data_IF_304674269848
#
_entry.id   IF_304674269848
#
_cell.length_a   1.000
_cell.length_b   1.000
_cell.length_c   1.000
_cell.angle_alpha   90.00
_cell.angle_beta   90.00
_cell.angle_gamma   90.00
#
_symmetry.space_group_name_H-M   'P 1'
#
loop_
_entity.id
_entity.type
_entity.pdbx_description
1 polymer ?
#
# COMPACT_ATOMS: atom_id res chain seq x y z
N UNK A 1 11.75 -21.45 3.93
CA UNK A 1 11.61 -22.22 2.08
C UNK A 1 10.35 -21.04 1.82
N UNK A 2 10.35 -20.87 0.86
CA UNK A 2 9.30 -19.54 0.28
C UNK A 2 7.70 -20.55 -0.33
N UNK A 3 6.82 -20.23 0.34
CA UNK A 3 5.72 -20.85 -0.24
C UNK A 3 5.15 -20.42 -1.37
N UNK A 4 3.95 -20.65 -1.92
CA UNK A 4 2.96 -19.80 -2.92
C UNK A 4 2.46 -18.56 -2.48
N UNK A 5 2.30 -19.02 -0.85
CA UNK A 5 1.21 -17.90 -0.01
C UNK A 5 2.35 -16.62 0.45
N UNK A 6 3.48 -17.11 0.75
CA UNK A 6 4.23 -16.09 0.81
C UNK A 6 4.61 -15.41 -0.16
N UNK A 7 4.49 -15.64 -1.16
CA UNK A 7 5.10 -14.80 -3.10
C UNK A 7 3.99 -14.58 -3.18
N UNK A 8 2.75 -14.68 -2.56
CA UNK A 8 1.51 -13.91 -3.19
C UNK A 8 1.62 -13.02 -2.38
N UNK A 9 1.34 -12.94 -1.08
CA UNK A 9 1.60 -11.92 -0.10
C UNK A 9 2.81 -11.04 0.01
N UNK A 10 4.00 -11.36 -0.52
CA UNK A 10 4.67 -10.50 -0.81
C UNK A 10 4.56 -9.66 -2.45
N UNK A 11 3.41 -10.16 -3.42
CA UNK A 11 3.64 -9.46 -4.48
C UNK A 11 2.41 -8.98 -4.06
N UNK A 12 1.25 -8.84 -3.21
CA UNK A 12 0.53 -7.86 -2.79
C UNK A 12 0.59 -6.95 -2.36
N UNK A 13 2.08 -7.47 -1.31
CA UNK A 13 2.29 -5.40 -0.58
C UNK A 13 3.10 -4.94 -1.55
N UNK A 14 3.53 -5.65 -2.18
CA UNK A 14 4.64 -4.32 -3.37
C UNK A 14 3.42 -3.73 -4.55
N UNK A 15 2.48 -4.58 -4.69
CA UNK A 15 1.72 -4.14 -5.38
C UNK A 15 0.80 -2.54 -5.06
N UNK A 16 0.60 -2.65 -3.36
CA UNK A 16 -0.11 -1.89 -2.86
C UNK A 16 0.71 -1.12 -2.10
N UNK A 17 2.12 -1.03 -2.14
CA UNK A 17 3.12 0.05 -1.78
C UNK A 17 3.17 1.01 -3.35
N UNK A 18 2.94 0.83 -4.39
CA UNK A 18 2.89 1.29 -5.42
C UNK A 18 1.48 2.15 -5.78
N UNK A 19 0.58 1.29 -5.57
CA UNK A 19 -0.59 2.11 -5.06
C UNK A 19 -0.52 3.31 -4.88
N UNK A 20 -0.26 2.76 -3.42
CA UNK A 20 0.30 4.16 -1.89
C UNK A 20 0.94 5.04 -2.81
N UNK A 21 2.16 4.85 -3.56
CA UNK A 21 2.87 6.06 -4.17
C UNK A 21 2.02 6.64 -4.97
N UNK A 22 1.31 5.90 -5.69
CA UNK A 22 0.43 6.86 -6.63
C UNK A 22 -0.68 7.95 -5.93
N UNK A 23 -0.88 7.09 -4.97
CA UNK A 23 -2.06 7.88 -3.70
C UNK A 23 -1.51 9.33 -3.69
N UNK A 24 -0.51 8.98 -3.06
CA UNK A 24 0.70 10.12 -2.62
C UNK A 24 0.78 11.46 -3.63
N UNK A 25 1.07 10.80 -4.90
CA UNK A 25 1.40 12.01 -5.71
C UNK A 25 0.45 12.66 -6.42
N UNK A 26 -1.01 11.88 -6.53
CA UNK A 26 -2.31 12.06 -6.72
C UNK A 26 -2.97 13.34 -5.59
N UNK A 27 -2.49 13.06 -4.47
CA UNK A 27 -2.90 14.30 -3.19
C UNK A 27 -2.24 15.25 -3.38
N UNK A 28 -0.67 15.29 -3.70
CA UNK A 28 0.29 16.25 -3.86
C UNK A 28 -0.84 17.24 -5.11
N UNK A 29 -1.09 16.50 -5.99
CA UNK A 29 -1.61 17.68 -7.53
C UNK A 29 -2.50 17.69 -7.05
N UNK A 30 -3.74 17.33 -6.30
CA UNK A 30 -4.90 18.01 -5.26
C UNK A 30 -4.74 19.43 -4.91
N UNK A 31 -3.71 19.09 -4.24
CA UNK A 31 -3.18 20.38 -2.91
C UNK A 31 -2.77 21.64 -4.06
N UNK A 32 -1.99 21.16 -5.15
CA UNK A 32 -1.28 22.43 -5.53
C UNK A 32 -2.70 23.02 -6.72
N UNK A 33 -3.75 22.15 -7.04
CA UNK A 33 -5.11 22.71 -7.97
C UNK A 33 -6.30 23.09 -6.59
N UNK A 34 -5.35 23.51 -5.09
CA UNK A 34 -6.16 23.83 -4.50
C UNK A 34 -7.95 22.95 -4.28
N UNK A 35 -7.20 21.87 -4.64
CA UNK A 35 -8.66 20.95 -4.51
C UNK A 35 -8.21 20.19 -2.47
N UNK A 36 -9.01 19.34 -2.57
CA UNK A 36 -9.37 18.94 -1.07
C UNK A 36 -8.37 17.08 -1.27
N UNK A 37 -7.13 17.27 -0.67
CA UNK A 37 -6.51 15.81 -0.90
C UNK A 37 -7.32 14.16 0.06
N UNK A 38 -8.03 15.12 0.52
CA UNK A 38 -8.92 14.07 1.99
C UNK A 38 -8.92 12.66 1.11
N UNK A 39 -9.69 12.38 0.00
CA UNK A 39 -9.90 10.87 -0.61
C UNK A 39 -8.88 10.89 -0.66
N UNK A 40 -7.84 11.06 -1.37
CA UNK A 40 -6.10 10.44 -1.69
C UNK A 40 -5.29 10.41 -0.26
N UNK A 41 -5.83 10.85 0.39
CA UNK A 41 -5.18 10.63 1.80
C UNK A 41 -5.60 9.22 2.55
N UNK A 42 -6.79 9.28 2.55
CA UNK A 42 -7.68 8.12 3.02
C UNK A 42 -7.02 6.98 2.70
N UNK A 43 -6.90 6.71 0.96
CA UNK A 43 -6.71 5.69 0.03
C UNK A 43 -5.10 5.38 0.56
N UNK A 44 -4.67 6.25 0.03
CA UNK A 44 -2.78 6.37 0.71
C UNK A 44 -2.56 5.72 2.21
N UNK A 45 -3.44 6.05 3.05
CA UNK A 45 -3.24 5.57 4.63
C UNK A 45 -4.13 3.69 4.45
N UNK A 46 -5.03 3.30 3.49
CA UNK A 46 -5.50 2.28 3.43
C UNK A 46 -4.78 1.36 3.04
N UNK A 47 -4.10 2.02 1.82
CA UNK A 47 -2.98 1.08 1.32
C UNK A 47 -1.77 0.69 1.73
N UNK A 48 -1.21 1.88 2.54
CA UNK A 48 -0.23 1.44 3.33
C UNK A 48 -1.06 0.59 4.86
N UNK A 49 -1.53 0.63 5.34
CA UNK A 49 -2.26 -0.87 6.43
C UNK A 49 -2.27 -1.86 5.44
N UNK A 50 -2.57 -2.08 4.48
CA UNK A 50 -2.75 -3.37 3.38
C UNK A 50 -1.13 -3.52 3.44
N UNK A 51 -0.06 -2.59 3.41
CA UNK A 51 1.05 -3.37 3.22
C UNK A 51 1.65 -3.97 4.30
N UNK A 52 1.60 -3.25 5.61
CA UNK A 52 2.01 -3.78 6.67
C UNK A 52 0.87 -4.93 7.00
N UNK A 53 -0.06 -5.18 7.02
CA UNK A 53 -0.76 -6.31 6.82
C UNK A 53 0.01 -7.41 5.97
N UNK A 54 -0.11 -7.41 4.99
CA UNK A 54 0.84 -8.17 3.75
C UNK A 54 1.47 -8.70 4.33
N UNK A 55 2.67 -7.59 4.45
CA UNK A 55 3.85 -7.57 5.16
C UNK A 55 4.32 -8.83 6.69
N UNK A 56 3.52 -8.43 7.60
CA UNK A 56 3.41 -9.02 8.78
C UNK A 56 2.98 -10.60 8.47
N UNK A 57 1.63 -10.98 7.63
CA UNK A 57 1.61 -11.66 7.10
C UNK A 57 2.41 -13.10 6.24
N UNK A 58 3.32 -12.55 5.72
CA UNK A 58 4.13 -13.08 5.55
C UNK A 58 5.03 -13.45 6.05
N UNK A 59 5.79 -12.51 6.95
CA UNK A 59 6.82 -13.21 8.32
C UNK A 59 6.64 -13.73 8.82
N UNK A 60 4.84 -13.85 9.09
CA UNK A 60 4.47 -15.28 10.40
C UNK A 60 4.65 -15.96 9.29
N UNK A 61 4.15 -16.44 8.28
CA UNK A 61 4.39 -17.74 7.47
C UNK A 61 5.64 -18.42 7.07
N UNK A 62 6.81 -17.29 7.29
CA UNK A 62 8.22 -17.17 7.22
C UNK A 62 8.70 -17.96 8.77
N UNK A 63 8.32 -17.92 9.75
CA UNK A 63 8.85 -17.84 11.19
C UNK A 63 7.71 -19.10 11.48
#
# INVERSE_FOLDING_TARGET
MMTSDVILLLALALFNLFAAGLCYRLAVDKIEENESPIFWHIMLILNLACVIKNAIGALALLG
#
